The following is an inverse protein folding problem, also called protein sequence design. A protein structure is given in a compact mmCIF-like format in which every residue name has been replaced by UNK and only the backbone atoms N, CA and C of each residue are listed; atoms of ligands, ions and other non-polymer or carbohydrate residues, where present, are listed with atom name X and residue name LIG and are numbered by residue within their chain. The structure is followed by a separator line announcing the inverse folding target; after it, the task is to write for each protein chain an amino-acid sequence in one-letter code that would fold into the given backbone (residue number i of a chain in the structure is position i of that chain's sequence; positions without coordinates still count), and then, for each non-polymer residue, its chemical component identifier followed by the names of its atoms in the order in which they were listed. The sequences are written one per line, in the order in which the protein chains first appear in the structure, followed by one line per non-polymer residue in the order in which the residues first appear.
data_IF_584035811137
#
_entry.id   IF_584035811137
#
_cell.length_a   1.000
_cell.length_b   1.000
_cell.length_c   1.000
_cell.angle_alpha   90.00
_cell.angle_beta   90.00
_cell.angle_gamma   90.00
#
_symmetry.space_group_name_H-M   'P 1'
#
loop_
_entity.id
_entity.type
_entity.pdbx_description
1 polymer ?
#
# COMPACT_ATOMS: atom_id res chain seq x y z
N UNK A 1 -9.67 -8.17 -17.33
CA UNK A 1 -8.89 -6.83 -17.72
C UNK A 1 -7.84 -7.49 -16.63
N UNK A 2 -6.73 -7.18 -16.45
CA UNK A 2 -5.69 -6.50 -15.62
C UNK A 2 -4.59 -5.86 -15.93
N UNK A 3 -4.54 -5.11 -14.78
CA UNK A 3 -3.54 -3.87 -14.86
C UNK A 3 -2.93 -3.78 -13.89
N UNK A 4 -1.10 -3.55 -13.99
CA UNK A 4 -0.37 -3.29 -12.88
C UNK A 4 0.34 -2.42 -12.60
N UNK A 5 0.09 -1.75 -11.33
CA UNK A 5 1.16 -0.30 -10.69
C UNK A 5 2.21 -0.99 -10.18
N UNK A 6 3.80 -0.97 -10.46
CA UNK A 6 4.83 -1.15 -9.28
C UNK A 6 5.09 0.53 -8.87
N UNK A 7 5.14 0.15 -7.71
CA UNK A 7 5.65 1.48 -6.62
C UNK A 7 6.86 1.11 -6.15
N UNK A 8 8.18 2.20 -6.25
CA UNK A 8 9.54 1.70 -5.70
C UNK A 8 9.49 2.35 -4.27
N UNK A 9 9.43 2.07 -2.91
CA UNK A 9 9.95 2.59 -1.68
C UNK A 9 11.18 2.01 -1.12
N UNK A 10 11.27 3.02 0.48
CA UNK A 10 12.72 1.69 0.92
C UNK A 10 11.95 2.34 2.60
N UNK A 11 12.44 1.21 3.57
CA UNK A 11 12.56 1.24 4.29
C UNK A 11 12.78 2.27 5.15
N UNK A 12 12.67 2.36 6.64
CA UNK A 12 12.46 3.57 7.73
C UNK A 12 12.83 2.79 9.10
N UNK A 13 14.02 3.69 9.73
CA UNK A 13 14.28 3.04 11.14
C UNK A 13 13.09 2.79 11.93
N UNK A 14 11.85 4.11 11.95
CA UNK A 14 10.80 3.75 12.70
C UNK A 14 9.39 3.28 11.88
N UNK A 15 9.99 2.34 11.44
CA UNK A 15 8.68 1.26 10.77
C UNK A 15 8.08 0.52 11.88
N UNK A 16 6.90 0.61 12.53
CA UNK A 16 6.32 -0.47 13.51
C UNK A 16 5.69 -1.19 12.79
N UNK A 17 4.49 -1.36 11.99
CA UNK A 17 3.86 -1.96 11.28
C UNK A 17 2.76 -2.89 12.23
N UNK A 18 2.38 -1.92 12.92
CA UNK A 18 1.37 -2.72 14.13
C UNK A 18 -0.28 -2.24 14.13
N UNK A 19 -0.26 -1.19 13.19
CA UNK A 19 -1.70 -0.78 12.75
C UNK A 19 -2.63 -2.27 12.28
N UNK A 20 -3.56 -2.19 13.08
CA UNK A 20 -4.74 -3.39 12.85
C UNK A 20 -5.41 -2.93 11.62
N UNK A 21 -5.56 -1.98 11.32
CA UNK A 21 -6.89 -1.60 9.86
C UNK A 21 -6.37 -1.57 8.68
N UNK A 22 -5.39 -0.27 9.03
CA UNK A 22 -4.28 0.14 7.85
C UNK A 22 -3.11 -0.15 7.48
N UNK A 23 -2.34 -0.16 6.26
CA UNK A 23 -1.20 0.06 6.18
C UNK A 23 -0.87 0.94 5.30
N UNK A 24 0.06 1.80 4.87
CA UNK A 24 0.88 2.61 4.24
C UNK A 24 1.56 3.09 3.80
N UNK A 25 1.96 3.38 2.42
CA UNK A 25 3.16 3.52 1.79
C UNK A 25 3.27 5.00 1.39
N UNK A 26 3.84 6.11 1.71
CA UNK A 26 4.21 7.02 1.26
C UNK A 26 5.34 7.95 0.53
N UNK A 27 5.15 8.98 -0.09
CA UNK A 27 6.12 9.49 -1.02
C UNK A 27 7.17 10.53 -0.30
N UNK A 28 6.80 10.76 1.43
CA UNK A 28 7.40 11.50 2.15
C UNK A 28 8.88 10.54 2.55
N UNK A 29 10.00 11.50 3.25
CA UNK A 29 10.78 10.29 3.55
C UNK A 29 11.00 10.57 5.54
N UNK A 30 10.30 11.21 6.14
CA UNK A 30 10.10 11.37 7.42
C UNK A 30 9.28 10.04 8.23
N UNK A 31 9.58 9.89 8.87
CA UNK A 31 8.59 8.96 9.64
C UNK A 31 8.87 9.02 11.29
N UNK A 32 7.83 9.11 12.24
CA UNK A 32 7.70 9.10 14.05
C UNK A 32 7.21 7.54 14.03
N UNK A 33 7.84 6.93 15.15
CA UNK A 33 7.19 5.37 15.40
C UNK A 33 5.35 5.87 15.54
N UNK A 34 5.31 6.79 15.66
CA UNK A 34 3.62 6.88 15.95
C UNK A 34 2.34 6.85 14.91
N UNK A 35 3.35 6.35 13.20
CA UNK A 35 3.09 6.61 12.27
C UNK A 35 2.78 4.96 11.94
N UNK A 36 2.17 4.13 13.13
CA UNK A 36 2.57 2.79 13.03
C UNK A 36 1.85 1.93 12.17
N UNK A 37 0.58 2.28 11.17
CA UNK A 37 0.61 2.04 9.63
C UNK A 37 1.47 2.03 8.38
N UNK A 38 2.20 3.58 8.52
CA UNK A 38 3.58 3.44 7.44
C UNK A 38 4.11 2.19 7.70
N UNK A 39 4.70 1.35 6.58
CA UNK A 39 5.43 0.25 6.16
C UNK A 39 6.27 0.33 5.31
N UNK A 40 6.36 1.25 4.15
CA UNK A 40 7.01 1.60 3.81
C UNK A 40 7.27 3.56 3.39
N UNK A 41 8.61 4.30 3.04
CA UNK A 41 9.03 5.39 2.73
C UNK A 41 9.77 6.22 1.41
N UNK A 42 9.55 7.26 0.94
CA UNK A 42 10.23 7.57 0.03
C UNK A 42 10.13 7.00 -1.40
N UNK A 43 8.40 6.69 -1.18
CA UNK A 43 7.70 6.07 -2.50
C UNK A 43 7.58 7.02 -3.74
N UNK A 44 7.98 6.64 -5.24
CA UNK A 44 7.98 7.01 -6.36
C UNK A 44 6.57 7.52 -7.12
N UNK A 45 5.90 7.24 -6.32
CA UNK A 45 4.17 7.25 -6.56
C UNK A 45 3.48 7.44 -5.61
N UNK A 46 2.48 8.66 -5.44
CA UNK A 46 0.87 8.27 -4.37
C UNK A 46 0.08 8.37 -5.04
N UNK A 47 -1.11 7.96 -4.22
CA UNK A 47 -2.40 7.37 -4.79
C UNK A 47 -2.48 8.41 -6.24
N UNK A 48 -2.37 9.69 -6.33
CA UNK A 48 -3.26 10.14 -7.73
C UNK A 48 -2.37 10.16 -8.57
N UNK A 49 -0.95 9.66 -8.60
CA UNK A 49 0.17 9.48 -9.63
C UNK A 49 -0.26 7.70 -9.65
N UNK A 50 -1.23 7.41 -9.90
CA UNK A 50 -1.34 6.25 -10.16
C UNK A 50 -2.10 6.23 -11.90
N UNK A 51 -2.01 5.01 -12.73
CA UNK A 51 -2.22 5.11 -14.06
C UNK A 51 -3.97 5.03 -14.22
N UNK A 52 -4.27 5.94 -15.17
CA UNK A 52 -5.56 5.96 -14.75
C UNK A 52 -6.29 4.93 -15.30
N UNK A 53 -5.97 4.03 -16.31
CA UNK A 53 -6.42 2.54 -16.66
C UNK A 53 -6.88 1.83 -15.12
N UNK A 54 -5.60 2.16 -14.36
CA UNK A 54 -5.62 1.50 -12.94
C UNK A 54 -7.00 1.96 -12.28
N UNK A 55 -6.95 3.20 -12.14
CA UNK A 55 -7.92 4.24 -10.94
C UNK A 55 -8.83 3.55 -11.43
N UNK A 56 -9.56 3.34 -13.17
CA UNK A 56 -10.46 3.15 -13.75
C UNK A 56 -11.29 2.11 -13.08
N UNK A 57 -10.58 1.21 -13.70
CA UNK A 57 -10.54 -0.64 -13.26
C UNK A 57 -10.69 -0.87 -11.89
N UNK A 58 -10.48 0.15 -10.82
CA UNK A 58 -10.66 0.04 -9.39
C UNK A 58 -11.35 0.32 -8.95
N UNK A 59 -12.19 1.23 -9.72
CA UNK A 59 -13.71 2.22 -9.28
C UNK A 59 -14.70 0.82 -9.25
N UNK A 60 -14.64 -0.02 -10.00
CA UNK A 60 -16.03 -0.75 -9.69
C UNK A 60 -15.52 -2.13 -8.41
N UNK A 61 -16.88 -1.95 -7.84
CA UNK A 61 -16.93 -2.37 -6.54
C UNK A 61 -16.94 -3.71 -6.84
N UNK A 62 -16.96 -4.95 -7.40
CA UNK A 62 -16.47 -6.01 -7.65
C UNK A 62 -14.82 -6.55 -8.08
N UNK A 63 -14.25 -4.83 -8.23
CA UNK A 63 -12.76 -5.52 -8.94
C UNK A 63 -11.90 -5.60 -7.50
N UNK A 64 -11.31 -6.78 -7.75
CA UNK A 64 -10.37 -7.79 -7.07
C UNK A 64 -8.38 -6.82 -7.34
N UNK A 65 -8.07 -6.53 -5.87
CA UNK A 65 -7.47 -5.61 -6.16
C UNK A 65 -6.32 -6.68 -5.22
N UNK A 66 -4.90 -6.83 -5.77
CA UNK A 66 -3.76 -7.84 -4.81
C UNK A 66 -2.60 -6.70 -5.11
N UNK A 67 -2.26 -6.66 -3.53
CA UNK A 67 -1.19 -5.71 -3.27
C UNK A 67 -0.20 -6.51 -2.65
N UNK A 68 1.23 -6.43 -3.50
CA UNK A 68 2.14 -7.38 -2.91
C UNK A 68 3.24 -6.71 -2.53
N UNK A 69 4.18 -6.83 -1.43
CA UNK A 69 5.10 -6.15 -0.82
C UNK A 69 6.44 -6.83 -0.56
N UNK A 70 7.21 -6.41 -1.26
CA UNK A 70 8.82 -7.32 -1.69
C UNK A 70 9.52 -6.97 -0.95
N UNK A 71 10.34 -7.18 -0.36
CA UNK A 71 11.91 -7.26 0.18
C UNK A 71 12.68 -8.22 -0.05
N UNK A 72 13.78 -7.77 -0.82
CA UNK A 72 14.59 -9.15 -1.27
C UNK A 72 13.74 -10.65 -1.77
N UNK A 73 14.04 -11.47 -1.02
CA UNK A 73 13.20 -12.80 -1.14
C UNK A 73 12.07 -12.91 0.06
N UNK A 74 11.81 -12.25 0.63
CA UNK A 74 10.41 -11.66 1.35
C UNK A 74 9.41 -10.98 0.55
N UNK A 75 7.97 -11.67 1.35
CA UNK A 75 7.38 -10.59 0.65
C UNK A 75 5.90 -11.10 0.89
N UNK A 76 5.40 -10.39 0.99
CA UNK A 76 3.58 -10.35 1.67
C UNK A 76 2.79 -10.14 0.62
N UNK A 77 1.41 -10.90 0.92
CA UNK A 77 0.45 -10.65 -0.66
C UNK A 77 -0.77 -10.29 0.18
N UNK A 78 -1.43 -9.22 0.21
CA UNK A 78 -2.62 -8.78 0.54
C UNK A 78 -3.63 -8.86 -0.56
N UNK A 79 -5.04 -9.55 -0.33
CA UNK A 79 -6.12 -9.38 -1.30
C UNK A 79 -7.02 -8.43 -1.03
N UNK A 80 -6.98 -7.64 -1.65
CA UNK A 80 -8.35 -6.29 -1.36
C UNK A 80 -9.58 -6.53 -2.33
N UNK A 81 -10.57 -5.19 -2.28
CA UNK A 81 -11.84 -4.94 -3.14
C UNK A 81 -11.11 -3.34 -3.74
N UNK A 82 -11.86 -3.55 -4.93
CA UNK A 82 -11.90 -2.01 -5.39
C UNK A 82 -13.15 -1.38 -4.86
N UNK A 83 -13.70 -0.33 -5.36
CA UNK A 83 -14.67 0.45 -4.66
C UNK A 83 -15.35 1.94 -5.47
N UNK A 84 -16.41 1.84 -6.13
CA UNK A 84 -16.83 3.14 -6.85
C UNK A 84 -16.46 4.43 -6.18
N UNK A 85 -16.62 4.86 -4.74
CA UNK A 85 -16.17 5.75 -4.61
C UNK A 85 -14.51 6.29 -4.17
N UNK A 86 -13.42 5.51 -4.79
CA UNK A 86 -11.92 5.70 -4.93
C UNK A 86 -11.89 7.01 -5.51
N UNK A 87 -11.06 7.61 -5.06
CA UNK A 87 -10.66 9.02 -5.34
C UNK A 87 -9.28 9.30 -5.68
N UNK A 88 -8.79 8.16 -5.72
CA UNK A 88 -7.17 8.71 -5.89
C UNK A 88 -6.46 10.10 -6.36
N UNK A 89 -6.71 10.65 -5.18
CA UNK A 89 -6.36 12.52 -5.25
C UNK A 89 -5.05 12.50 -4.52
N UNK A 90 -5.03 11.56 -3.58
CA UNK A 90 -3.87 12.20 -2.31
C UNK A 90 -2.28 12.13 -3.32
N UNK A 91 -1.27 13.15 -3.18
CA UNK A 91 -0.35 13.28 -4.21
C UNK A 91 0.87 12.97 -3.42
N UNK A 92 0.26 12.02 -2.27
CA UNK A 92 2.01 11.91 -1.26
C UNK A 92 1.36 10.19 -0.65
N UNK A 93 0.15 9.64 -0.34
CA UNK A 93 -0.05 8.71 0.35
C UNK A 93 -0.83 7.84 -0.43
N UNK A 94 -0.57 6.38 0.01
CA UNK A 94 -1.51 5.13 -0.60
C UNK A 94 -1.42 4.38 0.69
N UNK A 95 -2.51 4.35 1.03
CA UNK A 95 -3.08 3.56 2.21
C UNK A 95 -4.13 2.17 1.84
N UNK A 96 -3.88 1.43 2.11
CA UNK A 96 -4.85 0.10 1.85
C UNK A 96 -5.75 0.20 2.93
N UNK A 97 -6.97 -0.46 3.58
CA UNK A 97 -7.95 -0.47 4.35
C UNK A 97 -8.77 -1.71 4.29
N UNK A 98 -8.49 -2.05 5.84
CA UNK A 98 -9.92 -3.51 5.62
C UNK A 98 -11.04 -3.39 6.06
N UNK A 99 -11.36 -1.98 6.31
CA UNK A 99 -12.59 -1.62 6.19
C UNK A 99 -12.89 -1.25 4.82
N UNK A 100 -14.30 -0.43 4.64
CA UNK A 100 -14.82 0.04 3.37
C UNK A 100 -14.46 0.94 3.70
N UNK A 101 -13.89 2.11 4.55
CA UNK A 101 -13.75 3.52 4.58
C UNK A 101 -12.68 3.85 2.91
N UNK A 102 -13.46 5.43 3.15
CA UNK A 102 -12.75 5.37 1.49
C UNK A 102 -12.38 7.04 1.45
N UNK A 103 -11.42 7.72 1.51
CA UNK A 103 -10.75 8.95 1.38
C UNK A 103 -10.01 9.10 0.47
N UNK A 104 -9.03 9.99 0.08
CA UNK A 104 -8.29 10.46 -1.27
C UNK A 104 -6.99 9.62 -1.30
N UNK A 105 -6.78 9.08 -0.21
CA UNK A 105 -5.13 8.31 -0.34
C UNK A 105 -5.80 6.83 -0.13
N UNK A 106 -7.27 6.50 -0.32
CA UNK A 106 -7.19 4.97 -0.06
C UNK A 106 -6.86 4.68 -1.51
N UNK A 107 -6.38 3.15 -1.65
CA UNK A 107 -6.45 2.60 -2.77
C UNK A 107 -7.06 1.13 -3.21
N UNK A 108 -7.47 0.71 -2.12
CA UNK A 108 -8.12 -0.80 -1.74
C UNK A 108 -8.68 -0.86 -0.30
N UNK A 109 -9.68 -1.01 -0.08
CA UNK A 109 -10.68 -1.52 0.74
C UNK A 109 -10.85 -2.83 0.88
N UNK A 110 -11.44 -3.41 2.60
CA UNK A 110 -12.05 -4.31 2.53
C UNK A 110 -10.69 -6.05 2.09
N UNK A 111 -9.56 -5.18 3.05
CA UNK A 111 -8.37 -6.18 2.65
C UNK A 111 -7.88 -7.03 3.75
N UNK A 112 -7.25 -8.29 3.19
CA UNK A 112 -7.45 -9.66 4.67
C UNK A 112 -6.55 -8.96 5.39
N UNK A 113 -5.59 -8.35 4.98
CA UNK A 113 -4.43 -8.18 6.32
C UNK A 113 -3.97 -6.52 6.44
N UNK A 114 -3.41 -5.91 7.37
CA UNK A 114 -3.19 -4.80 7.51
C UNK A 114 -1.96 -4.88 8.08
N UNK A 115 -0.80 -3.70 8.39
CA UNK A 115 0.62 -3.36 8.82
C UNK A 115 0.58 -4.63 9.95
N UNK A 116 -0.29 -4.62 11.28
CA UNK A 116 0.26 -5.73 11.91
C UNK A 116 0.17 -7.78 11.79
N UNK A 117 -0.26 -7.30 10.51
CA UNK A 117 -0.42 -8.93 9.94
C UNK A 117 0.79 -8.98 8.95
N UNK A 118 1.90 -8.08 9.19
CA UNK A 118 2.78 -8.77 8.11
C UNK A 118 3.94 -9.33 8.74
N UNK A 119 4.13 -10.21 8.23
CA UNK A 119 5.41 -11.25 8.85
C UNK A 119 6.49 -10.34 9.62
N UNK A 120 7.24 -10.69 10.66
CA UNK A 120 8.27 -9.66 11.28
C UNK A 120 9.65 -9.59 10.98
N UNK A 121 9.92 -10.92 10.09
CA UNK A 121 10.81 -10.94 9.03
C UNK A 121 10.69 -10.04 8.23
N UNK A 122 9.82 -9.65 7.14
CA UNK A 122 9.71 -8.38 6.30
C UNK A 122 9.71 -7.29 7.47
N UNK A 123 8.85 -7.08 8.09
CA UNK A 123 9.52 -6.21 8.92
C UNK A 123 10.93 -5.54 9.36
N UNK A 124 11.31 -6.30 9.76
CA UNK A 124 12.92 -6.02 10.13
C UNK A 124 13.64 -5.65 8.93
N UNK A 125 12.97 -6.44 7.71
CA UNK A 125 13.81 -5.72 6.15
C UNK A 125 13.26 -4.21 6.41
N UNK A 126 11.99 -4.19 6.49
CA UNK A 126 11.56 -2.90 6.49
C UNK A 126 12.10 -1.35 7.45
N UNK A 127 12.85 -2.27 8.24
CA UNK A 127 13.20 -1.22 9.60
C UNK A 127 15.17 -0.39 8.72
N UNK A 128 14.85 -1.12 7.91
CA UNK A 128 16.35 -0.89 7.14
C UNK A 128 16.07 0.80 6.03
N UNK A 129 16.87 1.81 6.64
CA UNK A 129 16.49 2.74 5.62
C UNK A 129 17.05 2.31 3.97
N UNK A 130 17.92 1.50 3.55
CA UNK A 130 18.51 1.06 2.72
C UNK A 130 18.15 0.26 1.92
N UNK A 131 16.95 -0.53 2.39
CA UNK A 131 16.17 -1.63 1.86
C UNK A 131 15.12 -0.97 0.88
N UNK A 132 15.64 -1.52 -0.61
CA UNK A 132 14.40 -1.08 -1.43
C UNK A 132 13.11 -2.27 -0.77
N UNK A 133 12.34 -1.33 -1.20
CA UNK A 133 10.78 -2.17 -1.13
C UNK A 133 9.97 -1.54 -2.07
N UNK A 134 9.44 -2.88 -2.88
CA UNK A 134 9.35 -3.21 -4.04
C UNK A 134 7.46 -3.11 -3.98
N UNK A 135 6.56 -2.57 -4.34
CA UNK A 135 5.12 -2.52 -3.93
C UNK A 135 4.29 -3.08 -5.68
N UNK A 136 3.54 -4.06 -5.71
CA UNK A 136 2.98 -4.41 -6.70
C UNK A 136 1.55 -4.23 -6.47
N UNK A 137 0.81 -3.11 -7.21
CA UNK A 137 -0.95 -3.41 -7.29
C UNK A 137 -1.43 -3.60 -8.52
N UNK A 138 -1.88 -4.84 -8.38
CA UNK A 138 -2.87 -5.16 -9.45
C UNK A 138 -4.15 -5.43 -9.58
N UNK A 139 -4.78 -5.04 -10.07
CA UNK A 139 -6.49 -5.15 -10.72
C UNK A 139 -6.76 -6.19 -11.62
N UNK A 140 -7.30 -6.68 -10.76
CA UNK A 140 -8.53 -7.31 -11.78
C UNK A 140 -10.14 -7.43 -11.81
N UNK A 141 -10.86 -7.46 -12.92
CA UNK A 141 -12.30 -6.92 -13.37
C UNK A 141 -12.77 -7.68 -14.46
#
# INVERSE_FOLDING_TARGET
MRIVEVVDARGHENVQSTHRATFEVTRETRLTRRGDCVVAVGAMKGAADLNLRFKEAARKDNARITITIEADEVKEVVRAKGNSRLSFTHPMDLVVRRSGYVCGRTVAVGADKAASHFSRKLVEKMRDPCQKIKITLTVES
#
